data_IF_705019892795
#
_entry.id   IF_705019892795
#
_cell.length_a   1.000
_cell.length_b   1.000
_cell.length_c   1.000
_cell.angle_alpha   90.00
_cell.angle_beta   90.00
_cell.angle_gamma   90.00
#
_symmetry.space_group_name_H-M   'P 1'
#
loop_
_entity.id
_entity.type
_entity.pdbx_description
1 polymer ?
#
# COMPACT_ATOMS: atom_id res chain seq x y z
N UNK A 1 1.94 10.92 29.36
CA UNK A 1 3.27 11.77 28.46
C UNK A 1 3.13 11.44 26.94
N UNK A 2 1.88 12.53 26.16
CA UNK A 2 1.38 12.46 24.96
C UNK A 2 2.91 12.67 23.93
N UNK A 3 3.44 12.09 23.24
CA UNK A 3 4.54 12.42 22.46
C UNK A 3 3.37 13.30 21.34
N UNK A 4 3.94 14.46 21.02
CA UNK A 4 3.48 14.92 19.86
C UNK A 4 4.17 14.55 19.01
N UNK A 5 4.08 13.39 17.94
CA UNK A 5 4.68 13.40 16.56
C UNK A 5 4.26 14.51 15.84
N UNK A 6 4.85 15.77 15.99
CA UNK A 6 4.65 16.71 14.63
C UNK A 6 4.50 15.92 13.57
N UNK A 7 3.67 16.88 13.00
CA UNK A 7 3.31 16.11 11.34
C UNK A 7 4.42 17.02 10.11
N UNK A 8 5.68 16.65 10.32
CA UNK A 8 6.99 16.71 9.99
C UNK A 8 6.15 17.11 8.38
N UNK A 9 6.67 18.61 7.79
CA UNK A 9 6.22 18.26 6.33
C UNK A 9 7.54 17.62 5.45
N UNK A 10 6.40 16.61 4.52
CA UNK A 10 7.46 15.92 4.30
C UNK A 10 7.70 16.70 2.63
N UNK A 11 8.82 17.38 2.63
CA UNK A 11 9.26 18.34 1.77
C UNK A 11 10.37 17.87 0.37
N UNK A 12 10.83 16.46 0.27
CA UNK A 12 11.58 16.05 -0.80
C UNK A 12 10.98 14.43 -0.30
N UNK A 13 10.54 13.70 -1.49
CA UNK A 13 10.64 12.27 -1.69
C UNK A 13 11.34 11.71 -2.53
N UNK A 14 11.92 10.73 -2.53
CA UNK A 14 12.51 9.67 -3.41
C UNK A 14 11.95 8.13 -2.98
N UNK A 15 10.91 7.99 -4.56
CA UNK A 15 10.15 6.57 -4.50
C UNK A 15 11.28 5.61 -5.02
N UNK A 16 11.33 4.38 -4.62
CA UNK A 16 11.74 2.96 -5.14
C UNK A 16 10.63 2.44 -5.92
N UNK A 17 11.50 2.26 -7.50
CA UNK A 17 10.18 1.94 -8.49
C UNK A 17 10.78 3.12 -9.75
N UNK A 18 10.30 3.17 -10.91
CA UNK A 18 9.88 3.29 -12.13
C UNK A 18 9.16 3.36 -13.37
N UNK A 19 8.03 2.26 -12.53
CA UNK A 19 6.92 1.67 -13.36
C UNK A 19 5.91 2.27 -13.42
N UNK A 20 4.65 2.07 -13.74
CA UNK A 20 3.49 2.96 -13.68
C UNK A 20 3.20 3.37 -12.23
N UNK A 21 2.73 2.26 -11.63
CA UNK A 21 2.30 2.46 -9.96
C UNK A 21 3.40 3.54 -9.18
N UNK A 22 4.92 3.93 -9.68
CA UNK A 22 5.49 5.08 -9.09
C UNK A 22 5.45 6.07 -9.72
N UNK A 23 4.63 6.63 -10.73
CA UNK A 23 3.98 7.59 -11.36
C UNK A 23 2.75 7.69 -10.21
N UNK A 24 1.89 7.02 -10.13
CA UNK A 24 0.74 7.03 -9.61
C UNK A 24 1.04 7.59 -7.99
N UNK A 25 2.29 7.00 -7.37
CA UNK A 25 2.83 7.35 -5.87
C UNK A 25 3.38 8.61 -5.86
N UNK A 26 4.18 9.02 -7.52
CA UNK A 26 4.21 10.45 -7.33
C UNK A 26 2.94 11.64 -7.08
N UNK A 27 2.12 10.93 -8.10
CA UNK A 27 0.87 11.73 -8.42
C UNK A 27 0.55 12.28 -7.20
N UNK A 28 0.01 11.06 -5.77
CA UNK A 28 -0.45 11.39 -4.31
C UNK A 28 0.65 11.84 -3.97
N UNK A 29 2.22 12.57 -4.01
CA UNK A 29 3.15 12.85 -3.29
C UNK A 29 2.60 14.65 -3.78
N UNK A 30 2.87 14.40 -5.11
CA UNK A 30 2.06 15.86 -5.79
C UNK A 30 0.89 16.39 -5.18
N UNK A 31 -0.18 15.42 -4.92
CA UNK A 31 -1.19 15.81 -4.47
C UNK A 31 -1.10 16.36 -3.15
N UNK A 32 -0.29 16.22 -1.77
CA UNK A 32 0.09 16.78 -0.82
C UNK A 32 1.30 17.42 -0.65
N UNK A 33 1.54 18.33 -2.12
CA UNK A 33 2.30 19.66 -1.96
C UNK A 33 3.84 19.21 -1.66
N UNK A 34 4.29 18.02 -2.00
CA UNK A 34 5.67 17.65 -1.77
C UNK A 34 5.81 18.09 -2.98
N UNK A 35 7.09 19.09 -2.82
CA UNK A 35 8.18 19.99 -3.66
C UNK A 35 8.93 18.91 -4.53
N UNK A 36 9.78 18.46 -4.08
CA UNK A 36 10.67 17.61 -4.93
C UNK A 36 10.76 16.37 -4.73
N UNK A 37 10.53 15.29 -5.83
CA UNK A 37 10.32 14.14 -6.02
C UNK A 37 11.20 13.43 -7.24
N UNK A 38 11.63 12.32 -6.17
CA UNK A 38 13.10 11.58 -7.04
C UNK A 38 12.18 10.29 -7.51
N UNK A 39 12.62 9.25 -8.51
CA UNK A 39 12.32 8.29 -8.78
C UNK A 39 13.56 7.11 -8.73
N UNK A 40 13.49 5.86 -8.39
CA UNK A 40 14.82 5.36 -7.72
C UNK A 40 14.63 3.59 -8.61
N UNK A 41 15.77 3.73 -9.41
CA UNK A 41 15.68 2.49 -10.19
C UNK A 41 16.94 1.73 -9.69
N UNK A 42 17.04 -0.11 -9.99
CA UNK A 42 18.04 -0.45 -9.51
C UNK A 42 19.08 -0.75 -10.92
N UNK A 43 18.09 -0.62 -11.95
CA UNK A 43 18.67 -0.99 -13.37
C UNK A 43 20.00 0.00 -13.55
N UNK A 44 21.20 -0.34 -13.95
CA UNK A 44 22.07 0.29 -14.34
C UNK A 44 22.34 1.00 -15.96
N UNK A 45 21.46 0.60 -16.54
CA UNK A 45 21.80 1.31 -17.70
C UNK A 45 19.98 1.79 -17.65
N UNK A 46 19.67 2.79 -17.44
CA UNK A 46 18.08 3.43 -17.26
C UNK A 46 18.00 4.76 -18.43
N UNK A 47 17.26 5.05 -19.72
CA UNK A 47 16.87 6.06 -19.98
C UNK A 47 15.99 7.23 -18.97
N UNK A 48 16.06 7.96 -19.10
CA UNK A 48 15.26 9.21 -18.34
C UNK A 48 14.03 9.49 -19.41
N UNK A 49 13.09 8.30 -18.85
CA UNK A 49 11.96 8.12 -19.41
C UNK A 49 10.38 9.01 -19.61
N UNK A 50 10.73 9.63 -18.54
CA UNK A 50 9.95 10.65 -18.30
C UNK A 50 10.23 12.27 -17.88
N UNK A 51 10.15 13.25 -18.65
CA UNK A 51 10.94 14.71 -18.09
C UNK A 51 10.01 15.18 -17.04
N UNK A 52 9.05 14.75 -16.68
CA UNK A 52 8.60 15.23 -14.77
C UNK A 52 9.59 14.42 -13.95
N UNK A 53 10.09 13.87 -13.96
CA UNK A 53 10.34 13.45 -12.43
C UNK A 53 11.99 12.66 -13.27
N UNK A 54 13.39 13.80 -11.91
CA UNK A 54 14.47 12.77 -12.15
C UNK A 54 14.33 11.33 -11.47
N UNK A 55 15.28 10.21 -12.59
CA UNK A 55 15.60 8.82 -11.99
C UNK A 55 16.97 8.84 -11.48
N UNK A 56 17.17 8.61 -10.37
CA UNK A 56 18.67 8.07 -10.07
C UNK A 56 18.24 6.44 -9.75
N UNK A 57 20.04 6.08 -9.92
CA UNK A 57 20.23 4.70 -9.43
C UNK A 57 20.04 4.36 -7.73
N UNK A 58 19.66 3.51 -7.19
CA UNK A 58 19.22 3.19 -5.72
C UNK A 58 21.02 3.51 -4.36
N UNK A 59 21.78 3.10 -5.59
CA UNK A 59 23.25 3.89 -5.29
C UNK A 59 23.41 4.90 -4.65
N UNK A 60 22.40 5.69 -4.95
CA UNK A 60 22.28 7.59 -4.15
C UNK A 60 21.75 7.38 -2.73
N UNK A 61 21.02 6.37 -2.94
CA UNK A 61 19.96 6.07 -1.44
C UNK A 61 20.78 7.18 -0.01
N UNK A 62 22.20 6.84 0.29
CA UNK A 62 22.87 7.54 1.41
C UNK A 62 22.93 9.10 0.97
N UNK A 63 23.29 9.39 -0.10
CA UNK A 63 23.46 11.09 -0.66
C UNK A 63 22.08 11.82 -0.46
N UNK A 64 20.86 10.93 -0.75
CA UNK A 64 19.53 11.64 -0.63
C UNK A 64 19.10 11.78 0.24
N UNK A 65 19.40 10.53 2.09
CA UNK A 65 19.61 10.68 3.01
C UNK A 65 20.00 11.47 3.67
N UNK A 66 21.61 11.99 3.25
CA UNK A 66 22.16 13.55 3.73
C UNK A 66 21.80 14.53 2.81
N UNK A 67 20.73 14.32 2.14
CA UNK A 67 20.41 15.83 1.42
C UNK A 67 18.54 16.01 2.48
N UNK A 68 18.14 15.02 3.18
CA UNK A 68 16.86 15.71 3.80
C UNK A 68 15.70 14.61 3.30
N UNK A 69 15.83 13.82 2.46
CA UNK A 69 14.82 13.23 1.62
C UNK A 69 14.59 11.88 2.44
N UNK A 70 12.82 11.76 2.11
CA UNK A 70 11.66 10.82 3.21
C UNK A 70 11.95 9.75 2.12
N UNK A 71 11.34 8.55 2.15
CA UNK A 71 11.44 7.51 0.81
C UNK A 71 9.95 6.82 1.38
N UNK A 72 9.09 6.62 -0.34
CA UNK A 72 7.79 5.46 -0.75
C UNK A 72 8.38 4.36 -1.08
N UNK A 73 7.18 3.49 -1.65
CA UNK A 73 7.62 2.51 -2.19
C UNK A 73 6.54 2.24 -3.54
N UNK A 74 7.47 2.81 -4.81
CA UNK A 74 6.44 2.67 -5.82
C UNK A 74 5.95 1.42 -6.40
N UNK A 75 6.00 0.35 -5.69
CA UNK A 75 6.05 -1.34 -5.67
C UNK A 75 5.00 -2.03 -5.99
N UNK A 76 4.32 -2.13 -6.78
CA UNK A 76 2.95 -3.30 -6.54
C UNK A 76 2.87 -4.33 -6.00
N UNK A 77 4.21 -4.79 -6.09
CA UNK A 77 4.09 -6.03 -5.91
C UNK A 77 4.28 -6.77 -4.49
N UNK A 78 3.99 -7.11 -3.18
CA UNK A 78 4.29 -6.99 -1.73
C UNK A 78 5.30 -7.59 -1.85
N UNK A 79 5.77 -8.66 -2.23
CA UNK A 79 7.17 -9.08 -1.73
C UNK A 79 8.32 -8.95 -2.73
N UNK A 80 7.96 -8.23 -3.57
CA UNK A 80 9.37 -7.18 -3.98
C UNK A 80 9.13 -5.82 -3.15
N UNK A 81 8.08 -5.38 -2.82
CA UNK A 81 8.02 -4.33 -2.16
C UNK A 81 9.23 -4.58 -0.39
N UNK A 82 8.78 -5.95 0.36
CA UNK A 82 9.70 -6.57 0.91
C UNK A 82 10.82 -6.84 1.42
N UNK A 83 10.96 -6.73 -0.23
CA UNK A 83 12.80 -7.28 -0.40
C UNK A 83 13.26 -5.79 -0.39
N UNK A 84 12.89 -4.92 -0.77
CA UNK A 84 13.15 -3.52 -0.85
C UNK A 84 13.56 -2.88 0.33
N UNK A 85 12.31 -3.11 0.89
CA UNK A 85 12.52 -2.79 2.89
C UNK A 85 13.56 -3.16 3.53
N UNK A 86 13.75 -4.87 3.37
CA UNK A 86 14.64 -5.49 3.90
C UNK A 86 16.10 -4.36 3.45
N UNK A 87 16.21 -4.37 2.32
CA UNK A 87 17.41 -3.73 2.10
C UNK A 87 17.52 -2.33 2.98
N UNK A 88 16.70 -1.56 2.90
CA UNK A 88 16.90 -0.23 2.99
C UNK A 88 15.70 0.34 4.62
N UNK A 89 15.94 -0.86 5.19
CA UNK A 89 15.19 -0.43 6.63
C UNK A 89 15.47 0.36 7.71
N UNK A 90 16.22 0.91 7.42
CA UNK A 90 16.77 2.01 8.54
C UNK A 90 15.84 3.53 7.75
N UNK A 91 15.47 3.56 6.52
CA UNK A 91 15.21 4.88 6.09
C UNK A 91 13.76 5.29 6.98
N UNK A 92 13.59 6.47 6.44
CA UNK A 92 12.37 7.35 6.89
C UNK A 92 10.89 6.90 5.55
N UNK A 93 9.91 6.10 6.07
CA UNK A 93 9.00 5.85 5.19
C UNK A 93 7.77 6.79 5.71
N UNK A 94 7.45 8.25 5.38
CA UNK A 94 6.13 8.51 5.50
C UNK A 94 4.94 7.81 5.21
N UNK A 95 3.64 7.95 5.69
CA UNK A 95 2.71 7.16 4.95
C UNK A 95 2.26 8.55 4.15
N UNK A 96 1.85 7.75 2.77
CA UNK A 96 1.68 8.84 1.74
C UNK A 96 -0.40 9.15 1.63
N UNK A 97 -0.95 10.22 1.87
CA UNK A 97 -2.78 10.22 1.82
C UNK A 97 -3.03 10.83 0.82
N UNK A 98 -3.23 10.71 -0.47
CA UNK A 98 -4.27 11.56 -0.83
C UNK A 98 -4.74 12.24 -0.52
N UNK A 99 -4.75 13.69 -1.02
CA UNK A 99 -5.77 14.87 -0.98
C UNK A 99 -6.90 14.42 -0.56
N UNK A 100 -7.99 13.68 -1.44
CA UNK A 100 -9.06 13.22 -1.96
C UNK A 100 -9.49 11.93 -1.35
N UNK A 101 -8.32 11.09 -0.75
CA UNK A 101 -9.24 10.53 0.00
C UNK A 101 -10.13 10.61 1.42
N UNK A 102 -11.11 9.83 1.20
CA UNK A 102 -11.99 10.01 2.68
C UNK A 102 -11.24 9.13 3.78
N UNK A 103 -11.59 9.43 5.11
CA UNK A 103 -11.03 8.92 6.54
C UNK A 103 -12.48 9.02 7.08
N UNK A 104 -12.60 8.24 7.77
CA UNK A 104 -13.35 8.26 9.08
C UNK A 104 -12.84 8.73 10.19
N UNK A 105 -13.49 9.09 11.34
CA UNK A 105 -13.39 9.99 12.30
C UNK A 105 -12.08 9.38 12.84
N UNK A 106 -11.31 9.67 13.41
CA UNK A 106 -10.09 8.95 13.84
C UNK A 106 -8.84 8.20 13.21
N UNK A 107 -9.58 8.13 12.18
CA UNK A 107 -8.95 6.81 11.26
C UNK A 107 -7.85 7.35 10.72
N UNK A 108 -7.04 8.82 10.87
CA UNK A 108 -5.94 9.27 10.40
C UNK A 108 -4.87 8.97 11.37
N UNK A 109 -5.57 8.69 12.70
CA UNK A 109 -4.55 8.80 13.92
C UNK A 109 -4.02 7.54 13.68
N UNK A 110 -4.78 6.26 13.36
CA UNK A 110 -4.31 4.72 13.26
C UNK A 110 -3.53 4.06 12.57
N UNK A 111 -3.86 5.36 10.99
CA UNK A 111 -3.19 4.75 10.03
C UNK A 111 -1.42 5.76 10.17
N UNK A 112 -1.58 6.57 11.30
CA UNK A 112 -0.23 6.96 11.99
C UNK A 112 0.56 6.52 12.83
N UNK A 113 0.16 5.29 13.00
CA UNK A 113 0.98 4.39 13.71
C UNK A 113 1.55 3.16 12.98
N UNK A 114 1.48 3.08 11.87
CA UNK A 114 2.28 2.27 10.90
C UNK A 114 3.13 3.56 10.05
N UNK A 115 3.41 2.97 8.79
CA UNK A 115 4.38 3.49 7.96
C UNK A 115 4.22 3.34 6.64
N UNK A 116 5.43 3.90 5.60
CA UNK A 116 5.24 3.72 4.30
C UNK A 116 3.79 2.90 3.34
N UNK A 117 2.49 3.65 4.28
CA UNK A 117 1.27 2.81 3.17
C UNK A 117 1.27 4.24 2.06
N UNK A 118 0.46 3.84 0.99
CA UNK A 118 0.05 4.44 0.26
C UNK A 118 -1.46 4.36 0.01
N UNK A 119 -2.19 5.35 0.16
CA UNK A 119 -3.60 5.67 0.10
C UNK A 119 -3.79 6.23 -1.34
N UNK A 120 -4.43 6.28 -2.48
CA UNK A 120 -4.37 6.97 -3.98
C UNK A 120 -5.27 7.53 -4.10
N UNK A 121 -5.85 8.30 -4.78
CA UNK A 121 -7.04 8.96 -5.04
C UNK A 121 -8.63 8.41 -4.84
N UNK A 122 -9.41 9.09 -4.00
CA UNK A 122 -11.14 8.36 -4.02
C UNK A 122 -10.92 7.16 -3.19
N UNK A 123 -9.66 7.02 -2.63
CA UNK A 123 -9.93 5.76 -1.38
C UNK A 123 -10.79 6.01 -0.39
N UNK A 124 -11.74 5.65 0.47
CA UNK A 124 -12.49 5.07 1.18
C UNK A 124 -12.46 4.39 2.49
N UNK A 125 -12.03 4.87 3.70
CA UNK A 125 -11.70 4.13 4.97
C UNK A 125 -12.58 4.66 5.84
N UNK A 126 -13.45 3.61 6.33
CA UNK A 126 -13.92 3.94 7.62
C UNK A 126 -13.89 4.11 8.57
N UNK A 127 -14.17 3.33 9.98
CA UNK A 127 -13.71 3.49 11.22
C UNK A 127 -13.21 2.24 11.86
N UNK A 128 -11.84 2.53 13.04
CA UNK A 128 -11.32 1.17 13.33
C UNK A 128 -10.45 0.07 12.62
N UNK A 129 -9.32 1.06 11.88
CA UNK A 129 -9.22 0.18 10.95
C UNK A 129 -7.76 -0.27 11.35
N UNK A 130 -7.35 -0.82 11.46
CA UNK A 130 -5.92 -1.19 11.89
C UNK A 130 -4.96 -1.39 10.63
N UNK A 131 -3.95 -1.11 10.77
CA UNK A 131 -3.44 -0.90 9.56
C UNK A 131 -1.43 -1.51 10.06
N UNK A 132 -1.28 -2.01 9.08
CA UNK A 132 0.31 -2.63 9.16
C UNK A 132 1.20 -1.59 8.56
N UNK A 133 2.27 -1.93 8.21
CA UNK A 133 3.01 -1.20 7.14
C UNK A 133 3.12 -1.36 5.84
N UNK A 134 3.35 -0.87 4.96
CA UNK A 134 3.80 -0.62 3.33
C UNK A 134 2.61 -1.21 2.82
N UNK A 135 1.35 -0.98 3.22
CA UNK A 135 0.12 -1.37 2.10
C UNK A 135 -0.24 -0.47 1.38
N UNK A 136 -0.80 -1.33 0.23
CA UNK A 136 -1.23 -0.34 -0.90
C UNK A 136 -2.72 0.10 -0.77
N UNK A 137 -3.27 1.01 -1.15
CA UNK A 137 -4.65 0.92 -1.33
C UNK A 137 -5.15 2.19 -2.34
N UNK A 138 -5.03 1.27 -3.52
CA UNK A 138 -5.48 2.04 -5.08
C UNK A 138 -6.87 2.20 -5.36
N UNK A 139 -6.55 3.39 -6.36
CA UNK A 139 -7.48 4.12 -7.04
C UNK A 139 -9.01 3.57 -6.48
N UNK A 140 -10.05 4.72 -5.77
CA UNK A 140 -11.33 3.96 -5.51
C UNK A 140 -11.36 2.78 -4.83
N UNK A 141 -10.74 2.04 -4.46
CA UNK A 141 -11.07 1.10 -3.16
C UNK A 141 -11.77 1.60 -1.89
N UNK A 142 -12.40 0.85 -1.79
CA UNK A 142 -13.24 1.12 -0.76
C UNK A 142 -12.78 -0.27 1.14
N UNK A 143 -12.80 0.57 2.56
CA UNK A 143 -12.64 -0.72 3.69
C UNK A 143 -13.48 0.06 4.38
N UNK A 144 -14.55 -1.10 4.81
CA UNK A 144 -15.30 -0.97 5.77
C UNK A 144 -14.49 -1.25 7.15
N UNK A 145 -15.53 -1.12 7.81
CA UNK A 145 -14.88 -0.80 9.27
C UNK A 145 -14.49 -2.12 10.50
N UNK A 146 -13.62 -1.86 11.30
CA UNK A 146 -13.09 -2.98 12.44
C UNK A 146 -12.30 -4.46 11.52
N UNK A 147 -11.81 -3.52 10.63
CA UNK A 147 -10.83 -4.30 9.36
C UNK A 147 -9.18 -4.45 10.49
N UNK A 148 -9.12 -5.50 10.12
CA UNK A 148 -7.59 -5.61 10.30
C UNK A 148 -6.31 -5.86 9.02
N UNK A 149 -5.73 -5.13 8.64
CA UNK A 149 -4.93 -5.27 7.61
C UNK A 149 -3.26 -5.40 8.00
N UNK A 150 -2.62 -6.23 7.80
CA UNK A 150 -0.93 -6.71 8.19
C UNK A 150 -0.20 -5.85 6.89
N UNK A 151 1.21 -6.02 7.26
CA UNK A 151 1.41 -5.51 6.46
C UNK A 151 2.04 -6.19 4.91
N UNK A 152 2.43 -5.27 4.03
CA UNK A 152 2.52 -5.29 2.22
C UNK A 152 1.53 -5.90 1.43
N UNK A 153 0.44 -5.52 2.65
CA UNK A 153 -1.10 -5.87 1.62
C UNK A 153 -1.50 -5.09 0.45
N UNK A 154 -1.72 -5.56 -0.81
CA UNK A 154 -1.70 -4.57 -1.75
C UNK A 154 -3.45 -4.82 -2.04
N UNK A 155 -4.26 -3.49 -2.11
CA UNK A 155 -5.85 -3.04 -2.46
C UNK A 155 -5.52 -2.60 -3.47
N UNK A 156 -6.03 -3.30 -4.69
CA UNK A 156 -6.29 -2.60 -5.98
C UNK A 156 -6.99 -1.90 -6.46
N UNK A 157 -6.87 -0.94 -7.93
CA UNK A 157 -8.45 -0.47 -8.16
C UNK A 157 -9.47 -0.94 -7.72
N UNK A 158 -10.77 -0.06 -7.15
CA UNK A 158 -12.08 -0.47 -7.09
C UNK A 158 -12.20 -1.69 -5.86
N UNK A 159 -11.66 -2.22 -5.79
CA UNK A 159 -11.45 -3.35 -4.63
C UNK A 159 -12.56 -2.99 -3.78
N UNK A 160 -13.63 -3.52 -3.38
CA UNK A 160 -14.26 -3.65 -2.04
C UNK A 160 -14.23 -4.60 -0.97
N UNK A 161 -13.95 -4.06 -0.09
CA UNK A 161 -13.32 -4.64 1.72
C UNK A 161 -14.55 -4.24 2.13
N UNK A 162 -15.53 -5.07 2.84
CA UNK A 162 -16.87 -5.26 3.85
C UNK A 162 -16.05 -4.99 5.07
N UNK A 163 -16.92 -4.70 6.35
CA UNK A 163 -16.62 -4.58 7.64
C UNK A 163 -16.20 -6.05 8.27
N UNK A 164 -15.24 -6.11 9.16
CA UNK A 164 -14.60 -7.31 9.86
C UNK A 164 -14.38 -8.33 9.17
N UNK A 165 -12.70 -7.54 8.32
CA UNK A 165 -11.94 -8.78 7.71
C UNK A 165 -10.82 -8.20 7.80
N UNK A 166 -10.47 -9.37 8.10
CA UNK A 166 -8.61 -10.05 8.34
C UNK A 166 -8.22 -9.89 6.66
N UNK A 167 -7.43 -8.97 6.57
CA UNK A 167 -5.81 -9.44 5.43
C UNK A 167 -4.54 -9.88 6.02
N UNK A 168 -4.26 -10.26 5.84
CA UNK A 168 -2.97 -11.22 6.52
C UNK A 168 -1.69 -10.79 5.04
N UNK A 169 -0.88 -10.85 6.54
CA UNK A 169 0.74 -10.26 5.57
C UNK A 169 0.83 -10.36 4.32
N UNK A 170 1.21 -9.71 2.94
CA UNK A 170 0.82 -9.95 1.90
C UNK A 170 -0.02 -10.50 1.06
N UNK A 171 -1.53 -10.12 1.57
CA UNK A 171 -2.40 -10.12 0.63
C UNK A 171 -2.72 -9.34 -0.43
N UNK A 172 -2.94 -9.81 -1.63
CA UNK A 172 -3.26 -9.08 -2.99
C UNK A 172 -4.52 -9.61 -3.39
N UNK A 173 -5.05 -8.11 -3.47
CA UNK A 173 -6.83 -8.09 -3.86
C UNK A 173 -6.44 -7.22 -5.29
N UNK A 174 -6.63 -8.34 -6.06
CA UNK A 174 -6.66 -7.96 -7.71
C UNK A 174 -7.90 -6.92 -7.88
N UNK A 175 -8.03 -5.82 -9.16
CA UNK A 175 -8.49 -5.11 -9.59
C UNK A 175 -10.19 -5.60 -9.13
N UNK A 176 -11.01 -4.62 -8.86
CA UNK A 176 -12.77 -4.75 -8.70
C UNK A 176 -12.98 -6.05 -7.93
N UNK A 177 -12.16 -6.99 -7.42
CA UNK A 177 -12.51 -7.67 -6.54
C UNK A 177 -13.35 -7.16 -5.29
N UNK A 178 -14.54 -8.05 -4.48
CA UNK A 178 -15.35 -7.89 -3.46
C UNK A 178 -15.09 -9.02 -2.02
N UNK A 179 -14.83 -8.12 -1.33
CA UNK A 179 -14.51 -9.00 -0.07
C UNK A 179 -15.63 -9.31 0.99
N UNK A 180 -16.92 -10.10 1.00
CA UNK A 180 -17.89 -9.56 1.53
C UNK A 180 -17.82 -9.45 3.67
N UNK A 181 -18.81 -9.26 4.13
CA UNK A 181 -18.72 -8.37 5.75
C UNK A 181 -18.07 -9.54 6.32
N UNK A 182 -17.37 -9.84 7.05
CA UNK A 182 -17.52 -10.61 8.65
C UNK A 182 -18.09 -10.55 10.06
N UNK A 183 -17.60 -11.45 10.67
CA UNK A 183 -18.33 -11.06 12.05
C UNK A 183 -17.14 -11.01 13.39
N UNK A 184 -17.79 -9.75 14.36
CA UNK A 184 -17.31 -9.38 15.17
C UNK A 184 -15.99 -10.29 15.85
N UNK A 185 -16.27 -11.51 15.80
CA UNK A 185 -15.72 -12.64 16.68
C UNK A 185 -15.15 -13.62 15.77
N UNK A 186 -15.62 -13.00 14.28
CA UNK A 186 -14.89 -14.49 13.76
C UNK A 186 -14.86 -13.62 12.37
N UNK A 187 -14.16 -12.92 12.51
CA UNK A 187 -13.13 -11.97 10.84
C UNK A 187 -13.44 -12.83 9.61
N UNK A 188 -13.93 -12.39 8.75
CA UNK A 188 -13.40 -13.15 7.01
C UNK A 188 -11.87 -12.62 6.83
N UNK A 189 -11.39 -13.79 6.76
CA UNK A 189 -9.82 -13.70 6.79
C UNK A 189 -9.30 -13.76 5.21
N UNK A 190 -8.57 -13.31 4.70
CA UNK A 190 -7.60 -13.44 3.39
C UNK A 190 -6.51 -14.07 4.05
N UNK A 191 -5.99 -15.60 3.74
CA UNK A 191 -4.94 -15.51 4.57
C UNK A 191 -3.21 -15.11 3.88
N UNK A 192 -2.35 -14.80 4.40
CA UNK A 192 -1.08 -14.53 3.94
C UNK A 192 -0.45 -14.91 2.77
N UNK A 193 0.19 -14.44 2.14
CA UNK A 193 0.64 -14.28 0.86
C UNK A 193 -1.24 -14.80 -0.65
N UNK A 194 -2.09 -14.69 0.17
CA UNK A 194 -3.27 -14.91 -1.02
C UNK A 194 -3.45 -14.13 -1.73
N UNK A 195 -3.50 -14.87 -3.32
CA UNK A 195 -3.86 -13.35 -4.35
C UNK A 195 -5.16 -13.72 -4.67
N UNK A 196 -6.20 -13.06 -4.86
CA UNK A 196 -7.75 -12.57 -4.94
C UNK A 196 -7.87 -12.43 -6.43
N UNK A 197 -8.04 -13.17 -7.37
CA UNK A 197 -7.93 -12.39 -8.80
C UNK A 197 -8.97 -11.42 -9.11
N UNK A 198 -8.78 -10.49 -10.41
CA UNK A 198 -10.07 -9.63 -10.35
C UNK A 198 -11.23 -9.92 -10.50
N UNK A 199 -12.35 -8.74 -10.15
CA UNK A 199 -13.17 -9.23 -10.29
C UNK A 199 -14.05 -10.50 -9.25
N UNK A 200 -13.20 -10.95 -8.37
CA UNK A 200 -13.74 -12.25 -7.71
C UNK A 200 -14.43 -11.40 -6.34
N UNK A 201 -15.47 -12.33 -5.95
CA UNK A 201 -16.53 -12.05 -5.10
C UNK A 201 -15.72 -13.70 -3.72
N UNK A 202 -15.30 -12.90 -2.35
CA UNK A 202 -14.94 -13.49 -1.66
C UNK A 202 -15.67 -13.98 -0.35
N UNK A 203 -16.68 -15.36 -0.20
CA UNK A 203 -17.77 -14.94 0.85
C UNK A 203 -17.54 -15.90 2.18
N UNK A 204 -16.11 -15.68 1.84
CA UNK A 204 -15.48 -17.08 3.16
C UNK A 204 -13.88 -17.07 3.26
N UNK A 205 -13.87 -17.13 4.52
CA UNK A 205 -11.99 -17.37 4.82
C UNK A 205 -11.14 -17.83 3.88
N UNK A 206 -10.12 -17.37 3.20
CA UNK A 206 -9.31 -18.18 2.61
C UNK A 206 -7.88 -18.55 3.03
N UNK A 207 -7.84 -19.63 3.03
CA UNK A 207 -6.37 -19.86 3.48
C UNK A 207 -5.04 -19.41 2.77
N UNK A 208 -3.94 -19.26 3.56
CA UNK A 208 -2.95 -18.59 2.92
C UNK A 208 -2.15 -19.36 1.75
N UNK A 209 -1.54 -18.19 0.82
CA UNK A 209 -0.61 -19.22 -0.19
C UNK A 209 -1.89 -19.83 -1.09
N UNK A 210 -2.94 -19.02 -0.95
CA UNK A 210 -4.26 -19.41 -2.33
C UNK A 210 -3.90 -18.35 -3.39
N UNK A 211 -4.40 -19.06 -4.76
CA UNK A 211 -4.68 -18.04 -5.65
C UNK A 211 -6.24 -18.04 -5.91
N UNK A 212 -7.48 -17.82 -5.53
CA UNK A 212 -8.80 -17.79 -5.59
C UNK A 212 -9.07 -17.01 -6.62
N UNK A 213 -9.91 -17.62 -7.54
CA UNK A 213 -10.85 -16.43 -8.41
C UNK A 213 -12.47 -16.64 -8.93
N UNK A 214 -13.08 -15.72 -9.53
CA UNK A 214 -14.63 -15.97 -9.36
C UNK A 214 -15.06 -15.39 -8.81
N UNK A 215 -16.98 -15.77 -9.09
CA UNK A 215 -17.99 -14.97 -8.25
C UNK A 215 -19.27 -16.16 -8.44
N UNK A 216 -19.23 -16.75 -7.14
CA UNK A 216 -18.17 -17.11 -6.22
C UNK A 216 -16.51 -17.18 -5.78
N UNK A 217 -15.45 -16.58 -5.11
CA UNK A 217 -14.45 -17.22 -5.95
C UNK A 217 -14.11 -18.52 -5.02
N UNK A 218 -12.89 -19.40 -5.71
CA UNK A 218 -12.64 -20.76 -5.58
C UNK A 218 -11.23 -20.83 -5.66
N UNK A 219 -10.63 -21.66 -4.97
CA UNK A 219 -9.51 -21.86 -5.02
C UNK A 219 -9.10 -22.31 -6.29
N UNK A 220 -8.67 -21.63 -7.15
CA UNK A 220 -7.89 -21.93 -8.33
C UNK A 220 -6.55 -22.75 -8.15
N UNK A 221 -5.30 -22.59 -7.09
CA UNK A 221 -4.14 -23.26 -7.45
C UNK A 221 -3.38 -22.66 -5.89
N UNK A 222 -2.71 -23.86 -5.39
CA UNK A 222 -1.88 -23.59 -4.22
C UNK A 222 -0.37 -22.39 -5.04
N UNK A 223 -0.28 -21.53 -4.40
CA UNK A 223 1.32 -20.97 -4.52
C UNK A 223 2.29 -21.71 -3.76
N UNK A 224 3.45 -22.06 -4.30
CA UNK A 224 4.59 -22.49 -3.54
C UNK A 224 5.24 -21.36 -2.75
N UNK A 225 6.26 -21.53 -2.22
CA UNK A 225 6.61 -21.07 -0.96
C UNK A 225 8.11 -21.15 -2.08
#
# INVERSE_FOLDING_TARGET
MSTNQSNSVIGKLAIFGTSGFAYEVADVAVSMDIEKIILLTNEKDFDNVDERFEVLHESEVSNLVEQGYQFAMGIGEPELREKVFNKFNDLEYPNLIHKNASLGYGQRELINKSQGNVITAGVAMTNNIQLGNFCIFNLLSTVGHDCIIEDFVSVMPSVNISGNVKLEKGAYLGVGATILQGQLDDKLTIGEGTVVGAASLVRKSVPSYKIVVGSPAKILKDISK
#
